data_IF_072885449371
#
_entry.id   IF_072885449371
#
_cell.length_a   1.000
_cell.length_b   1.000
_cell.length_c   1.000
_cell.angle_alpha   90.00
_cell.angle_beta   90.00
_cell.angle_gamma   90.00
#
_symmetry.space_group_name_H-M   'P 1'
#
loop_
_entity.id
_entity.type
_entity.pdbx_description
1 polymer ?
#
# COMPACT_ATOMS: atom_id res chain seq x y z
N UNK A 1 20.80 27.19 1.73
CA UNK A 1 20.83 25.67 0.38
C UNK A 1 20.75 26.59 -0.72
N UNK A 2 20.13 26.93 -0.73
CA UNK A 2 19.73 27.40 -1.96
C UNK A 2 20.92 28.84 -3.23
N UNK A 3 22.20 29.24 -2.02
CA UNK A 3 23.54 29.85 -2.87
C UNK A 3 24.44 29.14 -2.83
N UNK A 4 24.20 27.72 -2.41
CA UNK A 4 25.50 26.87 -2.44
C UNK A 4 25.77 26.54 -3.64
N UNK A 5 27.12 27.06 -4.28
CA UNK A 5 27.73 26.70 -5.64
C UNK A 5 28.07 25.62 -5.57
N UNK A 6 27.82 24.66 -6.75
CA UNK A 6 28.35 23.34 -7.22
C UNK A 6 26.85 22.12 -6.85
N UNK A 7 25.95 22.46 -6.47
CA UNK A 7 25.07 21.16 -6.19
C UNK A 7 23.81 21.90 -7.27
N UNK A 8 23.58 20.23 -7.97
CA UNK A 8 22.16 20.39 -9.15
C UNK A 8 21.36 20.59 -9.04
N UNK A 9 20.73 21.14 -9.49
CA UNK A 9 19.19 21.25 -9.76
C UNK A 9 18.19 19.99 -9.26
N UNK A 10 19.13 18.70 -9.85
CA UNK A 10 18.47 17.18 -9.15
C UNK A 10 18.42 17.48 -7.78
N UNK A 11 19.35 17.59 -6.89
CA UNK A 11 20.03 17.08 -5.70
C UNK A 11 19.58 18.04 -5.02
N UNK A 12 19.12 19.22 -4.98
CA UNK A 12 18.39 20.02 -4.73
C UNK A 12 16.63 19.89 -4.48
N UNK A 13 16.18 19.13 -5.70
CA UNK A 13 14.90 18.59 -5.16
C UNK A 13 14.82 17.41 -4.10
N UNK A 14 15.97 16.80 -3.81
CA UNK A 14 15.88 15.48 -2.79
C UNK A 14 16.61 14.98 -1.63
N UNK A 15 16.66 16.09 -1.14
CA UNK A 15 17.44 16.67 0.07
C UNK A 15 16.20 16.91 1.27
N UNK A 16 15.69 16.52 1.78
CA UNK A 16 14.53 16.30 3.34
C UNK A 16 13.51 17.17 3.39
N UNK A 17 12.37 16.04 2.68
CA UNK A 17 11.16 16.61 3.28
C UNK A 17 10.85 15.67 4.37
N UNK A 18 10.83 16.09 5.61
CA UNK A 18 10.72 15.53 7.07
C UNK A 18 9.72 14.56 7.29
N UNK A 19 9.48 13.30 7.86
CA UNK A 19 8.44 12.66 7.64
C UNK A 19 7.23 13.75 8.51
N UNK A 20 7.53 14.25 9.86
CA UNK A 20 6.97 15.56 10.05
C UNK A 20 7.61 16.66 9.79
N UNK A 21 6.38 17.81 9.92
CA UNK A 21 7.13 19.20 9.70
C UNK A 21 6.60 20.04 11.02
N UNK A 22 7.48 20.36 11.72
CA UNK A 22 6.92 20.77 12.95
C UNK A 22 6.22 22.04 13.03
N UNK A 23 5.45 22.91 13.76
CA UNK A 23 4.60 23.60 13.33
C UNK A 23 5.56 24.76 13.57
N UNK A 24 6.45 24.65 14.46
CA UNK A 24 7.70 26.51 14.61
C UNK A 24 8.76 25.77 13.51
N UNK A 25 8.39 25.15 12.92
CA UNK A 25 9.87 25.27 11.40
C UNK A 25 10.20 26.76 11.37
N UNK A 26 11.33 26.86 11.28
CA UNK A 26 11.80 28.12 11.11
C UNK A 26 11.49 28.74 9.82
N UNK A 27 12.08 27.94 8.55
CA UNK A 27 11.95 28.07 7.43
C UNK A 27 9.95 28.39 7.15
N UNK A 28 9.12 28.39 7.77
CA UNK A 28 7.77 27.89 7.50
C UNK A 28 7.13 28.98 6.76
N UNK A 29 7.56 30.27 6.71
CA UNK A 29 6.91 31.40 6.33
C UNK A 29 7.59 31.08 4.61
N UNK A 30 8.84 31.19 4.15
CA UNK A 30 9.07 31.00 3.02
C UNK A 30 9.00 29.32 2.67
N UNK A 31 8.84 28.26 3.20
CA UNK A 31 8.53 26.61 2.97
C UNK A 31 7.76 26.80 1.54
N UNK A 32 8.19 26.47 0.46
CA UNK A 32 7.55 26.05 -1.25
C UNK A 32 6.22 25.02 -0.76
N UNK A 33 6.41 24.34 0.35
CA UNK A 33 5.15 23.81 0.43
C UNK A 33 4.23 23.92 1.03
N UNK A 34 4.56 25.06 2.35
CA UNK A 34 3.34 25.69 3.17
C UNK A 34 2.85 26.73 1.87
N UNK A 35 3.89 27.47 1.25
CA UNK A 35 3.19 27.92 0.04
C UNK A 35 2.54 27.85 -0.88
N UNK A 36 2.60 26.51 -1.74
CA UNK A 36 1.90 25.81 -2.23
C UNK A 36 0.55 25.36 -1.50
N UNK A 37 0.73 24.92 -0.16
CA UNK A 37 -1.22 24.70 -0.07
C UNK A 37 -1.62 25.74 0.64
N UNK A 38 -1.34 26.84 0.55
CA UNK A 38 -1.82 28.52 0.67
C UNK A 38 -2.49 28.50 -0.90
N UNK A 39 -1.75 28.58 -1.85
CA UNK A 39 -2.19 28.75 -3.40
C UNK A 39 -3.05 28.05 -3.40
N UNK A 40 -2.87 26.65 -3.71
CA UNK A 40 -3.96 25.41 -3.83
C UNK A 40 -5.26 25.57 -3.30
N UNK A 41 -5.53 26.61 -1.81
CA UNK A 41 -6.98 27.03 -1.37
C UNK A 41 -7.42 28.11 -1.67
N UNK A 42 -6.83 28.82 -2.70
CA UNK A 42 -7.35 29.88 -3.58
C UNK A 42 -8.24 29.78 -4.16
N UNK A 43 -9.53 30.32 -4.28
CA UNK A 43 -10.97 30.78 -4.77
C UNK A 43 -10.66 30.46 -6.13
N UNK A 44 -10.09 31.02 -6.65
CA UNK A 44 -9.70 31.19 -8.13
C UNK A 44 -9.46 29.81 -8.94
N UNK A 45 -9.04 28.92 -8.08
CA UNK A 45 -8.78 27.39 -8.13
C UNK A 45 -9.45 26.57 -8.76
N UNK A 46 -10.10 26.51 -10.47
CA UNK A 46 -11.27 25.41 -10.53
C UNK A 46 -11.06 24.26 -10.40
N UNK A 47 -9.81 23.87 -10.42
CA UNK A 47 -9.68 22.64 -10.65
C UNK A 47 -8.70 21.74 -9.45
N UNK A 48 -8.35 21.08 -9.02
CA UNK A 48 -7.61 20.02 -7.92
C UNK A 48 -7.36 18.98 -8.09
N UNK A 49 -5.94 18.72 -8.67
CA UNK A 49 -5.57 16.87 -8.68
C UNK A 49 -5.27 16.86 -7.75
N UNK A 50 -5.48 15.58 -7.19
CA UNK A 50 -4.58 14.94 -6.59
C UNK A 50 -4.62 13.17 -6.29
N UNK A 51 -3.50 13.08 -5.65
CA UNK A 51 -3.47 10.97 -5.95
C UNK A 51 -4.63 10.12 -4.95
N UNK A 52 -4.83 9.10 -4.97
CA UNK A 52 -5.98 8.21 -3.83
C UNK A 52 -5.89 8.32 -2.71
N UNK A 53 -4.63 8.69 -2.42
CA UNK A 53 -4.32 8.38 -1.07
C UNK A 53 -4.97 9.68 -0.03
N UNK A 54 -4.51 10.76 -0.99
CA UNK A 54 -4.88 12.40 -0.32
C UNK A 54 -6.18 12.37 -0.67
N UNK A 55 -7.20 11.96 -1.15
CA UNK A 55 -8.55 11.94 -1.66
C UNK A 55 -9.19 10.79 -0.53
N UNK A 56 -8.70 9.97 -0.30
CA UNK A 56 -9.09 9.33 1.06
C UNK A 56 -9.18 10.22 2.81
N UNK A 57 -7.29 10.26 2.87
CA UNK A 57 -7.02 11.20 3.71
C UNK A 57 -8.47 12.38 3.72
N UNK A 58 -9.03 13.24 2.79
CA UNK A 58 -9.58 14.41 3.31
C UNK A 58 -10.59 13.94 3.65
N UNK A 59 -11.09 12.78 2.81
CA UNK A 59 -12.52 12.29 3.01
C UNK A 59 -13.19 11.24 4.28
N UNK A 60 -11.94 10.87 4.80
CA UNK A 60 -11.68 10.38 6.48
C UNK A 60 -12.23 11.78 7.18
N UNK A 61 -11.38 12.79 6.90
CA UNK A 61 -11.17 14.02 7.82
C UNK A 61 -12.20 14.70 7.71
N UNK A 62 -13.32 14.99 6.51
CA UNK A 62 -14.58 15.52 6.43
C UNK A 62 -15.57 14.62 7.35
N UNK A 63 -15.65 13.35 7.11
CA UNK A 63 -16.21 12.16 7.75
C UNK A 63 -16.47 12.10 9.53
N UNK A 64 -14.97 12.49 10.09
CA UNK A 64 -14.85 12.85 11.39
C UNK A 64 -14.96 13.85 12.03
N UNK A 65 -15.39 14.73 11.28
CA UNK A 65 -15.45 16.60 11.42
C UNK A 65 -14.18 17.50 11.22
N UNK A 66 -12.67 16.76 11.12
CA UNK A 66 -11.64 17.40 11.23
C UNK A 66 -11.53 18.91 10.30
N UNK A 67 -10.26 18.92 10.59
CA UNK A 67 -10.22 19.78 9.49
C UNK A 67 -9.79 19.59 8.08
N UNK A 68 -10.49 19.84 6.90
CA UNK A 68 -10.53 19.57 5.58
C UNK A 68 -8.84 19.73 4.70
N UNK A 69 -8.74 18.40 4.37
CA UNK A 69 -7.38 18.96 3.57
C UNK A 69 -7.49 19.61 1.90
N UNK A 70 -8.58 19.10 1.24
CA UNK A 70 -8.71 19.41 0.31
C UNK A 70 -9.94 20.92 0.51
N UNK A 71 -9.72 22.14 -0.58
CA UNK A 71 -11.01 23.06 -0.79
C UNK A 71 -12.25 22.32 -0.80
N UNK A 72 -13.63 22.70 -0.79
CA UNK A 72 -14.82 22.63 -1.16
C UNK A 72 -14.86 22.10 -2.81
N UNK A 73 -15.06 21.31 -2.73
CA UNK A 73 -15.44 21.01 -4.13
C UNK A 73 -17.25 20.35 -4.71
N UNK A 74 -17.22 20.66 -5.53
CA UNK A 74 -18.91 20.52 -6.08
C UNK A 74 -18.95 19.09 -7.10
N UNK A 75 -17.78 18.73 -7.26
CA UNK A 75 -17.44 17.25 -8.29
C UNK A 75 -16.12 16.66 -8.03
N UNK A 76 -16.34 15.38 -8.12
CA UNK A 76 -15.24 14.41 -8.11
C UNK A 76 -15.27 13.79 -9.23
N UNK A 77 -13.58 13.61 -10.19
CA UNK A 77 -13.47 12.78 -11.46
C UNK A 77 -12.42 11.68 -10.35
N UNK A 78 -12.41 10.16 -10.37
CA UNK A 78 -11.65 9.82 -10.10
C UNK A 78 -11.14 8.81 -11.44
N UNK A 79 -10.00 9.20 -11.55
CA UNK A 79 -9.26 8.59 -12.81
C UNK A 79 -8.32 7.09 -11.80
N UNK A 80 -8.65 6.12 -12.98
CA UNK A 80 -7.94 4.81 -12.86
C UNK A 80 -8.47 4.45 -11.31
N UNK A 81 -10.01 4.58 -11.51
CA UNK A 81 -10.62 4.13 -10.48
C UNK A 81 -10.93 2.16 -9.53
N UNK A 82 -10.44 1.64 -10.86
CA UNK A 82 -10.07 0.55 -10.11
C UNK A 82 -9.26 0.40 -9.27
N UNK A 83 -8.06 1.13 -9.11
CA UNK A 83 -7.20 1.56 -8.08
C UNK A 83 -7.35 1.80 -6.87
N UNK A 84 -8.82 2.41 -6.53
CA UNK A 84 -9.62 3.39 -5.19
C UNK A 84 -9.66 2.66 -4.33
N UNK A 85 -10.37 0.97 -4.66
CA UNK A 85 -10.49 0.40 -3.47
C UNK A 85 -9.43 -1.01 -3.05
N UNK A 86 -8.15 -0.33 -3.66
CA UNK A 86 -6.91 -0.92 -3.40
C UNK A 86 -5.91 0.44 -2.14
N UNK A 87 -5.68 1.55 -2.92
CA UNK A 87 -5.43 2.77 -2.20
C UNK A 87 -6.20 2.30 -1.07
N UNK A 88 -7.79 1.93 -1.09
CA UNK A 88 -8.44 2.30 0.57
C UNK A 88 -7.80 1.05 1.10
N UNK A 89 -7.85 0.03 0.44
CA UNK A 89 -7.43 -0.86 1.90
C UNK A 89 -5.72 -0.56 2.52
N UNK A 90 -5.12 -0.55 1.83
CA UNK A 90 -3.47 0.31 1.84
C UNK A 90 -3.68 1.48 2.85
N UNK A 91 -4.55 1.93 2.92
CA UNK A 91 -4.73 3.66 3.92
C UNK A 91 -5.65 3.36 5.31
N UNK A 92 -6.57 2.21 5.14
CA UNK A 92 -7.41 1.82 6.20
C UNK A 92 -7.27 0.56 6.73
N UNK A 93 -6.39 -0.56 6.13
CA UNK A 93 -5.63 -1.64 6.16
C UNK A 93 -4.74 -1.52 7.58
N UNK A 94 -4.09 -2.23 8.34
CA UNK A 94 -3.20 -1.94 9.29
C UNK A 94 -2.29 -3.32 9.06
N UNK A 95 -0.96 -2.67 8.68
CA UNK A 95 0.31 -3.83 8.65
C UNK A 95 1.54 -3.39 9.55
N UNK A 96 1.90 -4.73 9.41
CA UNK A 96 3.35 -4.51 10.58
C UNK A 96 4.63 -5.09 10.25
N UNK A 97 5.21 -4.81 9.89
CA UNK A 97 7.00 -5.72 9.28
C UNK A 97 7.63 -5.45 10.44
N UNK A 98 9.06 -6.26 9.98
CA UNK A 98 10.10 -6.37 10.69
C UNK A 98 10.59 -5.04 10.80
N UNK A 99 10.73 -4.31 9.83
CA UNK A 99 11.22 -3.13 9.40
C UNK A 99 10.68 -1.72 10.34
N UNK A 100 9.29 -2.09 10.20
CA UNK A 100 8.79 -1.13 11.48
C UNK A 100 9.37 -1.05 12.49
N UNK A 101 9.34 -2.82 13.22
CA UNK A 101 10.59 -2.64 14.45
C UNK A 101 11.81 -2.50 14.37
N UNK A 102 12.92 -2.25 13.77
CA UNK A 102 13.95 -2.44 13.23
C UNK A 102 13.93 -0.17 13.63
N UNK A 103 12.63 0.20 13.04
CA UNK A 103 13.03 1.67 13.02
C UNK A 103 12.54 2.26 14.69
N UNK A 104 11.71 0.96 14.99
CA UNK A 104 11.36 1.75 16.37
C UNK A 104 12.78 1.58 17.21
N UNK A 105 13.13 0.08 17.54
CA UNK A 105 14.49 -0.05 18.07
C UNK A 105 16.07 1.09 17.42
N UNK A 106 15.63 1.41 16.72
CA UNK A 106 16.49 1.99 16.12
C UNK A 106 16.70 3.81 16.79
N UNK A 107 15.44 3.97 17.16
CA UNK A 107 14.85 5.12 17.86
C UNK A 107 15.26 5.13 19.37
N UNK A 108 14.95 3.62 20.05
CA UNK A 108 14.70 3.58 21.47
C UNK A 108 16.65 3.64 22.11
N UNK A 109 17.27 3.21 20.67
CA UNK A 109 18.86 3.10 20.72
C UNK A 109 19.48 4.71 21.03
N UNK A 110 18.86 5.58 19.96
CA UNK A 110 19.36 6.45 20.24
C UNK A 110 18.86 7.58 21.92
N UNK A 111 17.60 7.23 22.01
CA UNK A 111 17.07 7.27 23.54
C UNK A 111 17.36 6.66 24.42
N UNK A 112 18.82 5.95 24.43
CA UNK A 112 19.35 5.12 25.60
C UNK A 112 18.62 4.25 26.19
N UNK A 113 18.16 3.67 25.33
CA UNK A 113 16.97 2.60 25.80
C UNK A 113 17.65 0.73 24.89
N UNK A 114 18.84 1.13 24.72
CA UNK A 114 19.21 0.18 23.92
C UNK A 114 19.25 -1.27 24.55
N UNK A 115 19.02 -1.84 25.84
CA UNK A 115 19.02 -3.13 26.52
C UNK A 115 17.59 -3.22 25.88
N UNK A 116 16.22 -2.49 26.42
CA UNK A 116 15.05 -2.91 25.25
C UNK A 116 15.24 -3.03 24.10
N UNK A 117 15.55 -2.37 23.75
CA UNK A 117 15.63 -2.44 21.66
C UNK A 117 16.06 -3.66 21.61
N UNK A 118 17.11 -4.24 22.10
CA UNK A 118 17.79 -5.57 21.72
C UNK A 118 16.79 -6.83 22.43
N UNK A 119 16.25 -6.74 23.27
CA UNK A 119 15.12 -7.69 23.47
C UNK A 119 13.60 -7.70 22.58
N UNK A 120 13.47 -6.16 22.42
CA UNK A 120 12.37 -6.17 21.59
C UNK A 120 12.32 -6.64 20.00
N UNK A 121 13.68 -6.07 19.59
CA UNK A 121 14.40 -7.07 18.28
C UNK A 121 14.58 -8.42 18.30
N UNK A 122 14.80 -9.00 19.29
CA UNK A 122 15.25 -10.47 19.12
C UNK A 122 13.84 -11.06 19.18
N UNK A 123 12.84 -10.76 19.96
CA UNK A 123 11.55 -11.16 19.92
C UNK A 123 10.54 -10.98 18.99
N UNK A 124 10.85 -9.96 18.09
CA UNK A 124 9.95 -9.65 16.85
C UNK A 124 10.63 -10.54 15.93
N UNK A 125 11.92 -10.56 15.83
CA UNK A 125 12.99 -11.14 14.86
C UNK A 125 12.43 -12.87 14.80
N UNK A 126 12.27 -13.20 16.33
CA UNK A 126 11.78 -15.02 16.70
C UNK A 126 10.47 -14.94 15.69
N UNK A 127 9.28 -13.93 16.53
CA UNK A 127 8.28 -13.46 15.98
C UNK A 127 7.80 -13.97 14.33
N UNK A 128 8.69 -12.88 13.79
CA UNK A 128 8.18 -13.28 12.11
C UNK A 128 9.23 -14.26 11.65
N UNK A 129 10.02 -15.17 12.13
CA UNK A 129 10.59 -16.20 11.41
C UNK A 129 9.86 -17.21 12.09
N UNK A 130 9.23 -17.05 13.09
CA UNK A 130 8.17 -19.01 13.27
C UNK A 130 7.17 -18.62 12.61
N UNK A 131 6.35 -17.49 12.25
CA UNK A 131 5.17 -17.08 10.97
C UNK A 131 5.94 -17.40 9.81
N UNK A 132 6.83 -16.97 9.23
CA UNK A 132 7.32 -17.41 8.03
C UNK A 132 7.44 -19.20 8.07
N UNK A 133 7.98 -19.72 8.65
CA UNK A 133 8.18 -21.25 8.70
C UNK A 133 6.83 -21.97 8.72
N UNK A 134 5.90 -22.07 9.87
CA UNK A 134 4.37 -22.03 9.95
C UNK A 134 3.95 -21.75 8.58
N UNK A 135 4.30 -21.03 7.64
CA UNK A 135 3.82 -20.64 7.00
C UNK A 135 4.18 -21.08 5.35
N UNK A 136 4.93 -21.64 5.08
CA UNK A 136 5.72 -22.14 4.40
C UNK A 136 4.90 -23.40 3.31
N UNK A 137 5.21 -23.33 1.81
CA UNK A 137 4.56 -23.81 1.24
C UNK A 137 5.68 -24.46 0.02
N UNK A 138 5.23 -25.40 -0.94
CA UNK A 138 6.39 -25.49 -1.78
C UNK A 138 6.50 -24.46 -3.13
N UNK A 139 5.59 -23.32 -2.77
CA UNK A 139 4.84 -22.16 -3.64
C UNK A 139 5.98 -21.05 -3.22
N UNK A 140 6.32 -21.18 -1.67
CA UNK A 140 6.42 -19.79 -1.20
C UNK A 140 5.76 -19.77 0.25
N UNK A 141 6.09 -18.30 0.32
CA UNK A 141 4.78 -18.14 1.78
C UNK A 141 3.59 -18.11 1.67
N UNK A 142 2.75 -18.63 1.86
CA UNK A 142 0.80 -18.24 2.35
C UNK A 142 0.78 -17.19 2.29
N UNK A 143 0.34 -16.62 1.59
CA UNK A 143 -0.55 -15.75 1.58
C UNK A 143 -1.95 -15.32 2.76
N UNK A 144 -2.35 -16.19 2.67
CA UNK A 144 -3.72 -16.90 3.89
C UNK A 144 -3.15 -16.85 5.46
N UNK A 145 -2.68 -15.86 6.22
CA UNK A 145 -2.86 -16.14 7.74
C UNK A 145 -3.82 -17.40 8.23
N UNK A 146 -3.13 -18.66 8.94
CA UNK A 146 -3.25 -19.37 9.64
C UNK A 146 -2.78 -19.52 11.20
N UNK A 147 -3.71 -19.71 12.24
CA UNK A 147 -3.71 -19.64 13.32
C UNK A 147 -3.05 -21.18 14.23
N UNK A 148 -1.40 -21.13 14.43
CA UNK A 148 -1.28 -22.37 14.79
C UNK A 148 -0.36 -21.43 16.17
N UNK A 149 -0.26 -23.43 17.07
CA UNK A 149 -0.11 -22.62 18.73
C UNK A 149 1.72 -22.13 18.66
N UNK A 150 2.42 -22.71 17.44
CA UNK A 150 3.49 -21.60 17.80
C UNK A 150 3.29 -19.86 17.69
N UNK A 151 2.35 -19.59 16.46
CA UNK A 151 2.14 -18.58 16.07
C UNK A 151 1.15 -17.96 17.53
N UNK A 152 0.55 -18.46 17.74
CA UNK A 152 -0.24 -17.70 19.18
C UNK A 152 1.30 -17.61 20.13
N UNK A 153 1.82 -18.38 20.83
CA UNK A 153 2.74 -18.11 21.53
C UNK A 153 3.73 -17.20 21.45
N UNK A 154 4.18 -16.87 19.35
CA UNK A 154 5.22 -15.81 19.16
C UNK A 154 4.56 -14.72 19.62
N UNK A 155 3.14 -14.55 18.94
CA UNK A 155 2.21 -13.42 19.51
C UNK A 155 2.29 -12.95 20.59
N UNK A 156 1.92 -13.53 21.77
CA UNK A 156 1.80 -13.60 22.75
C UNK A 156 3.28 -12.66 23.23
N UNK A 157 4.03 -13.34 23.22
CA UNK A 157 5.91 -13.06 23.45
C UNK A 157 5.85 -11.41 22.77
N UNK A 158 5.08 -11.04 21.67
CA UNK A 158 5.35 -10.08 20.96
C UNK A 158 4.91 -8.88 21.51
N UNK A 159 3.63 -9.11 21.95
CA UNK A 159 2.51 -8.14 22.91
C UNK A 159 3.16 -8.31 24.39
N UNK A 160 4.27 -8.98 25.09
CA UNK A 160 4.45 -8.92 25.96
C UNK A 160 5.81 -7.50 25.88
N UNK A 161 6.75 -8.22 24.68
CA UNK A 161 7.86 -7.39 24.48
C UNK A 161 7.23 -5.98 24.49
N UNK A 162 6.07 -5.55 23.49
CA UNK A 162 5.54 -4.15 23.32
C UNK A 162 4.98 -3.61 24.66
N UNK A 163 4.41 -4.55 25.48
CA UNK A 163 4.29 -3.79 26.96
C UNK A 163 4.97 -3.50 27.64
N UNK A 164 6.26 -4.43 27.86
CA UNK A 164 7.01 -4.45 29.07
C UNK A 164 8.21 -2.84 28.42
N UNK A 165 8.56 -2.45 26.92
CA UNK A 165 9.06 -1.41 26.07
C UNK A 165 8.14 -0.24 26.50
N UNK A 166 7.31 -0.61 26.45
CA UNK A 166 6.21 0.74 26.79
C UNK A 166 5.93 1.32 28.05
N UNK A 167 6.09 0.33 28.62
CA UNK A 167 6.11 0.36 30.30
C UNK A 167 7.16 1.14 30.81
N UNK A 168 8.79 1.06 30.37
CA UNK A 168 10.08 1.27 30.20
C UNK A 168 10.27 2.95 29.73
N UNK A 169 9.14 3.58 28.90
CA UNK A 169 9.21 4.37 28.13
C UNK A 169 8.42 5.54 28.75
N UNK A 170 7.72 5.11 29.79
CA UNK A 170 7.11 6.20 30.55
C UNK A 170 7.89 7.49 31.10
N UNK A 171 7.48 8.44 30.50
CA UNK A 171 7.89 9.80 31.07
C UNK A 171 9.36 10.19 30.09
N UNK A 172 9.70 9.17 29.49
CA UNK A 172 11.09 9.86 29.07
C UNK A 172 11.37 9.60 27.24
N UNK A 173 10.15 9.48 26.34
CA UNK A 173 9.98 9.26 24.93
C UNK A 173 9.54 10.22 24.44
N UNK A 174 9.52 10.55 22.98
CA UNK A 174 8.78 11.50 21.79
C UNK A 174 7.57 10.35 21.66
N UNK A 175 6.62 11.00 21.96
CA UNK A 175 5.17 10.76 21.44
C UNK A 175 4.87 9.67 20.40
N UNK A 176 5.83 10.06 19.35
CA UNK A 176 5.30 8.73 18.01
C UNK A 176 5.99 7.47 18.22
N UNK A 177 6.62 7.49 19.51
CA UNK A 177 7.53 6.19 19.40
C UNK A 177 6.67 5.63 19.82
N UNK A 178 5.66 5.96 21.32
CA UNK A 178 4.50 5.31 22.08
C UNK A 178 3.57 5.03 20.91
N UNK A 179 3.20 5.69 19.79
CA UNK A 179 2.35 5.47 19.21
C UNK A 179 1.94 4.30 17.95
N UNK A 180 3.53 4.58 17.51
CA UNK A 180 4.02 3.30 16.49
C UNK A 180 3.65 1.62 17.84
N UNK A 181 4.53 2.08 18.81
CA UNK A 181 4.36 0.77 20.04
C UNK A 181 3.02 0.44 20.15
N UNK A 182 2.26 1.06 20.27
CA UNK A 182 0.62 0.77 20.56
C UNK A 182 0.24 0.51 19.09
N UNK A 183 0.14 0.71 17.78
CA UNK A 183 -0.25 0.51 16.72
C UNK A 183 0.34 -0.71 16.50
N UNK A 184 1.41 -1.27 16.59
CA UNK A 184 1.97 -2.56 16.63
C UNK A 184 1.20 -3.47 17.56
N UNK A 185 1.09 -3.22 18.49
CA UNK A 185 0.19 -4.07 19.79
C UNK A 185 -0.95 -3.99 19.30
N UNK A 186 -1.84 -3.31 18.69
CA UNK A 186 -3.34 -3.34 17.61
C UNK A 186 -3.12 -4.75 16.47
N UNK A 187 -2.03 -4.00 15.82
CA UNK A 187 -1.79 -5.34 14.96
C UNK A 187 -1.59 -6.58 15.42
N UNK A 188 -0.71 -7.03 17.10
CA UNK A 188 -0.46 -8.08 17.13
C UNK A 188 -1.77 -8.59 17.54
N UNK A 189 -3.12 -7.73 18.29
CA UNK A 189 -4.04 -8.14 18.84
C UNK A 189 -5.10 -8.80 18.11
N UNK A 190 -4.84 -7.94 16.85
CA UNK A 190 -5.93 -8.52 15.26
C UNK A 190 -5.59 -9.95 15.12
N UNK A 191 -4.25 -10.26 14.97
CA UNK A 191 -3.96 -11.62 14.34
C UNK A 191 -4.62 -12.90 15.44
N UNK A 192 -4.27 -12.22 16.80
CA UNK A 192 -4.69 -12.85 18.01
C UNK A 192 -6.14 -13.26 18.69
N UNK A 193 -6.67 -12.34 18.44
CA UNK A 193 -8.38 -11.93 18.18
C UNK A 193 -9.12 -11.75 17.21
N UNK A 194 -8.79 -12.32 16.00
CA UNK A 194 -9.77 -11.69 14.74
C UNK A 194 -11.00 -11.35 14.47
N UNK A 195 -11.25 -10.29 14.83
CA UNK A 195 -12.85 -9.39 14.48
C UNK A 195 -13.11 -10.28 13.59
N UNK A 196 -14.43 -10.41 13.53
CA UNK A 196 -15.79 -10.80 12.06
C UNK A 196 -15.66 -10.22 11.26
N UNK A 197 -15.06 -9.19 10.88
CA UNK A 197 -14.79 -8.23 9.76
C UNK A 197 -13.41 -8.14 9.20
N UNK A 198 -12.63 -8.45 9.90
CA UNK A 198 -11.05 -8.43 9.15
C UNK A 198 -10.49 -9.56 8.84
N UNK A 199 -10.04 -9.42 7.13
CA UNK A 199 -9.07 -10.20 6.98
C UNK A 199 -7.54 -10.39 6.80
N UNK A 200 -7.09 -11.28 7.40
CA UNK A 200 -5.78 -11.33 7.98
C UNK A 200 -4.88 -12.36 6.76
N UNK A 201 -3.66 -11.88 6.20
CA UNK A 201 -3.04 -12.14 5.43
C UNK A 201 -1.98 -11.63 5.37
N UNK A 202 -0.72 -12.19 5.02
CA UNK A 202 0.63 -12.23 5.00
C UNK A 202 1.34 -11.71 3.62
N UNK A 203 2.11 -10.47 3.23
CA UNK A 203 2.96 -9.89 2.28
C UNK A 203 4.34 -10.42 2.79
N UNK A 204 4.90 -9.93 1.04
CA UNK A 204 6.07 -10.69 1.29
C UNK A 204 7.06 -9.21 1.66
N UNK A 205 8.16 -9.30 2.63
CA UNK A 205 9.10 -8.25 3.45
C UNK A 205 9.88 -8.34 2.54
N UNK A 206 10.49 -6.97 2.71
CA UNK A 206 11.64 -6.28 2.18
C UNK A 206 12.95 -7.50 2.47
N UNK A 207 12.54 -8.60 3.29
CA UNK A 207 13.77 -9.64 3.66
C UNK A 207 13.61 -10.36 4.06
N UNK A 208 12.69 -10.83 2.96
CA UNK A 208 12.09 -12.47 3.05
C UNK A 208 11.26 -12.67 4.39
N UNK A 209 11.05 -12.14 5.55
CA UNK A 209 10.37 -12.17 6.34
C UNK A 209 8.82 -11.75 6.09
N UNK A 210 8.20 -12.00 6.26
CA UNK A 210 6.40 -11.53 6.21
C UNK A 210 6.14 -10.54 6.86
N UNK A 211 5.23 -9.79 6.31
CA UNK A 211 4.43 -8.79 6.58
C UNK A 211 3.34 -9.36 7.32
N UNK A 212 2.65 -9.07 8.54
CA UNK A 212 1.23 -8.84 9.00
C UNK A 212 0.37 -7.99 8.65
N UNK A 213 -0.28 -8.37 7.79
CA UNK A 213 -1.50 -7.37 7.31
C UNK A 213 -2.95 -7.28 7.56
N UNK A 214 -3.88 -7.10 7.95
CA UNK A 214 -4.92 -6.86 7.93
C UNK A 214 -6.39 -5.84 7.97
N UNK A 215 -6.88 -6.15 6.66
CA UNK A 215 -7.78 -5.31 6.02
C UNK A 215 -8.96 -5.83 6.45
N UNK A 216 -10.16 -4.77 6.71
CA UNK A 216 -11.25 -4.65 6.87
C UNK A 216 -12.11 -5.14 5.50
N UNK A 217 -12.99 -5.99 5.51
CA UNK A 217 -14.07 -6.12 4.91
C UNK A 217 -14.91 -5.23 4.44
N UNK A 218 -14.94 -4.47 5.76
CA UNK A 218 -16.17 -3.28 5.34
C UNK A 218 -15.58 -2.28 4.85
N UNK A 219 -14.23 -1.68 4.14
CA UNK A 219 -13.52 -0.69 3.21
C UNK A 219 -14.61 0.07 2.34
N UNK A 220 -15.49 -1.27 1.15
CA UNK A 220 -16.55 -0.95 0.60
C UNK A 220 -17.92 0.19 1.63
N UNK A 221 -18.35 -0.02 2.52
CA UNK A 221 -19.46 0.87 3.80
C UNK A 221 -18.59 1.74 3.80
N UNK A 222 -17.43 1.81 4.03
CA UNK A 222 -16.21 3.13 4.55
C UNK A 222 -16.89 4.24 3.05
N UNK A 223 -16.21 3.43 2.17
CA UNK A 223 -16.10 4.72 0.86
C UNK A 223 -17.69 4.61 0.90
N UNK A 224 -18.49 4.36 0.92
CA UNK A 224 -19.78 4.39 0.50
C UNK A 224 -20.25 5.78 1.46
N UNK A 225 -19.81 5.92 2.74
CA UNK A 225 -19.99 6.65 3.87
C UNK A 225 -19.51 7.46 3.28
N UNK A 226 -18.19 7.66 3.06
CA UNK A 226 -17.30 8.73 3.07
C UNK A 226 -17.37 9.68 1.66
N UNK A 227 -17.25 8.62 0.48
CA UNK A 227 -17.16 9.61 -0.83
C UNK A 227 -18.77 9.65 -1.47
N UNK A 228 -19.28 8.34 -1.27
CA UNK A 228 -20.74 8.58 -2.16
C UNK A 228 -22.15 9.16 -1.31
N UNK A 229 -22.19 9.00 0.29
CA UNK A 229 -23.59 9.68 0.33
C UNK A 229 -23.24 11.05 0.80
N UNK A 230 -21.91 11.79 0.44
CA UNK A 230 -22.10 13.03 0.50
C UNK A 230 -22.70 13.89 -0.50
N UNK A 231 -23.11 13.39 -1.23
CA UNK A 231 -23.73 13.62 -2.56
C UNK A 231 -23.52 14.17 -3.63
N UNK A 232 -22.34 14.53 -3.60
CA UNK A 232 -21.57 15.24 -4.50
C UNK A 232 -21.40 14.80 -6.02
N UNK A 233 -22.01 14.61 -7.31
CA UNK A 233 -21.74 13.84 -8.18
C UNK A 233 -20.23 13.34 -8.33
N UNK A 234 -19.73 12.12 -8.79
CA UNK A 234 -18.51 11.51 -9.19
C UNK A 234 -18.48 11.31 -10.28
N UNK A 235 -17.83 11.22 -11.15
CA UNK A 235 -17.23 10.45 -12.58
C UNK A 235 -16.29 9.80 -12.18
N UNK A 236 -16.47 8.17 -12.65
CA UNK A 236 -14.94 7.12 -12.35
C UNK A 236 -14.78 6.89 -13.36
N UNK A 237 -13.51 6.71 -14.18
CA UNK A 237 -13.01 6.73 -15.23
C UNK A 237 -11.78 5.53 -15.18
N UNK A 238 -12.04 4.50 -15.88
CA UNK A 238 -10.97 3.38 -16.23
C UNK A 238 -10.99 2.56 -17.52
N UNK A 239 -9.56 2.47 -17.92
CA UNK A 239 -9.98 1.05 -19.03
C UNK A 239 -10.93 -0.51 -18.38
N UNK A 240 -10.54 -0.65 -17.37
CA UNK A 240 -10.17 -1.68 -16.74
C UNK A 240 -11.43 -2.01 -15.57
N UNK A 241 -12.67 -1.01 -15.16
CA UNK A 241 -13.44 -1.34 -14.80
C UNK A 241 -14.79 -1.89 -14.83
N UNK A 242 -14.64 -2.74 -15.79
CA UNK A 242 -15.88 -3.84 -16.47
C UNK A 242 -14.85 -5.10 -16.73
N UNK A 243 -15.30 -5.67 -15.35
CA UNK A 243 -14.77 -7.39 -15.18
C UNK A 243 -15.75 -7.93 -15.64
N UNK A 244 -15.52 -8.76 -16.50
CA UNK A 244 -15.98 -9.92 -17.31
C UNK A 244 -17.39 -9.56 -17.85
N UNK A 245 -18.57 -9.83 -17.34
CA UNK A 245 -19.52 -9.57 -18.17
C UNK A 245 -20.47 -7.75 -17.37
N UNK A 246 -19.98 -7.33 -16.23
CA UNK A 246 -20.55 -5.83 -16.07
C UNK A 246 -19.58 -5.32 -14.60
N UNK A 247 -20.15 -4.35 -14.50
CA UNK A 247 -19.14 -3.54 -13.62
C UNK A 247 -19.52 -3.62 -11.62
N UNK A 248 -20.22 -5.11 -11.68
CA UNK A 248 -20.94 -6.07 -10.46
C UNK A 248 -19.57 -5.21 -9.21
N UNK A 249 -18.48 -6.36 -9.60
CA UNK A 249 -16.85 -6.79 -8.79
C UNK A 249 -16.83 -5.00 -8.67
N UNK A 250 -17.00 -3.68 -9.75
CA UNK A 250 -16.63 -2.61 -9.36
C UNK A 250 -17.29 -1.93 -8.22
N UNK A 251 -18.95 -2.06 -8.59
CA UNK A 251 -19.86 -1.60 -7.47
C UNK A 251 -19.75 -1.89 -6.07
N UNK A 252 -19.16 -3.43 -5.86
CA UNK A 252 -19.11 -4.01 -4.86
C UNK A 252 -17.83 -3.77 -4.12
N UNK A 253 -16.85 -3.66 -4.88
CA UNK A 253 -15.23 -3.11 -4.20
C UNK A 253 -15.39 -1.63 -3.54
N UNK A 254 -15.58 -0.67 -4.77
CA UNK A 254 -15.88 0.62 -4.42
C UNK A 254 -16.60 1.35 -3.67
N UNK A 255 -17.83 0.34 -3.16
CA UNK A 255 -18.88 0.73 -1.81
C UNK A 255 -20.40 1.44 -2.79
N UNK A 256 -20.39 1.08 -4.14
CA UNK A 256 -21.28 1.68 -4.50
C UNK A 256 -22.39 0.66 -5.31
N UNK A 257 -22.54 -0.61 -4.95
CA UNK A 257 -23.22 -1.60 -4.95
C UNK A 257 -24.77 -0.86 -4.79
N UNK A 258 -25.37 -0.81 -3.25
CA UNK A 258 -26.64 -0.14 -2.78
C UNK A 258 -26.65 1.08 -3.52
N UNK A 259 -25.71 1.75 -4.63
CA UNK A 259 -25.88 3.43 -4.76
C UNK A 259 -26.76 3.23 -6.04
N UNK A 260 -28.16 3.87 -5.86
CA UNK A 260 -29.41 3.90 -6.98
C UNK A 260 -29.38 4.28 -8.26
N UNK A 261 -28.00 5.68 -7.81
CA UNK A 261 -28.13 6.52 -8.96
C UNK A 261 -26.55 6.59 -9.66
N UNK A 262 -25.87 5.51 -9.86
CA UNK A 262 -25.12 4.85 -10.22
C UNK A 262 -25.30 4.75 -11.96
N UNK A 263 -24.89 5.46 -13.03
CA UNK A 263 -24.98 5.16 -13.97
C UNK A 263 -23.48 4.48 -14.89
N UNK A 264 -24.25 3.70 -15.85
CA UNK A 264 -22.68 2.87 -16.08
C UNK A 264 -22.67 2.78 -17.39
N UNK A 265 -21.12 3.13 -18.02
CA UNK A 265 -21.03 3.14 -19.67
C UNK A 265 -19.42 2.80 -20.58
N UNK A 266 -19.77 2.16 -21.31
CA UNK A 266 -18.56 1.47 -21.90
C UNK A 266 -18.40 2.22 -23.01
N UNK A 267 -17.35 3.01 -22.82
CA UNK A 267 -16.59 3.68 -24.21
C UNK A 267 -15.73 2.08 -25.18
N UNK A 268 -15.91 2.38 -26.12
CA UNK A 268 -15.58 0.83 -27.09
C UNK A 268 -13.55 1.58 -27.50
N UNK A 269 -13.07 0.53 -27.39
CA UNK A 269 -11.48 0.82 -27.68
C UNK A 269 -11.60 1.83 -29.28
N UNK A 270 -10.54 2.79 -29.51
CA UNK A 270 -10.81 3.18 -30.96
C UNK A 270 -9.80 2.08 -31.51
N UNK A 271 -9.19 1.35 -30.51
CA UNK A 271 -7.60 0.66 -31.40
C UNK A 271 -8.00 -0.58 -32.17
N UNK A 272 -7.79 -0.42 -33.43
CA UNK A 272 -8.51 -1.55 -34.51
C UNK A 272 -7.04 -2.82 -34.06
N UNK A 273 -7.72 -3.76 -32.68
CA UNK A 273 -7.19 -4.87 -32.31
C UNK A 273 -6.77 -6.01 -33.65
N UNK A 274 -7.60 -5.95 -34.78
CA UNK A 274 -7.41 -7.19 -35.58
C UNK A 274 -6.27 -6.66 -36.56
N UNK A 275 -6.27 -5.91 -36.60
CA UNK A 275 -4.83 -5.01 -37.09
C UNK A 275 -3.58 -5.22 -36.99
N UNK A 276 -3.78 -4.52 -35.54
CA UNK A 276 -2.49 -4.17 -34.78
C UNK A 276 -2.41 -5.41 -34.03
N UNK A 277 -2.94 -6.21 -33.25
CA UNK A 277 -2.38 -7.14 -32.73
C UNK A 277 -2.46 -8.53 -33.12
N UNK A 278 -1.34 -9.39 -32.80
CA UNK A 278 -1.51 -10.95 -33.44
C UNK A 278 -1.05 -11.21 -31.34
N UNK A 279 -1.66 -12.24 -31.75
CA UNK A 279 -1.91 -13.60 -30.67
C UNK A 279 -1.36 -14.56 -31.29
N UNK A 280 0.40 -14.77 -30.32
CA UNK A 280 0.93 -16.22 -30.62
C UNK A 280 0.79 -17.01 -29.46
N UNK A 281 0.61 -18.20 -29.97
CA UNK A 281 0.14 -19.52 -29.40
C UNK A 281 1.12 -20.51 -29.45
N UNK A 282 2.61 -20.83 -29.28
CA UNK A 282 3.51 -21.17 -29.38
C UNK A 282 3.10 -22.71 -29.38
N UNK A 283 3.24 -23.37 -30.66
CA UNK A 283 2.51 -24.85 -30.58
C UNK A 283 3.35 -25.64 -30.46
N UNK A 284 4.44 -25.49 -30.15
CA UNK A 284 5.92 -26.77 -30.59
C UNK A 284 6.38 -26.42 -29.15
N UNK A 285 5.77 -25.69 -28.25
CA UNK A 285 6.23 -26.00 -26.84
C UNK A 285 5.99 -27.57 -25.96
N UNK A 286 6.96 -27.93 -25.40
CA UNK A 286 6.66 -29.54 -24.95
C UNK A 286 6.80 -29.47 -23.65
N UNK A 287 6.19 -30.54 -23.31
CA UNK A 287 5.07 -30.41 -21.81
C UNK A 287 6.42 -30.16 -20.99
N UNK A 288 6.79 -29.58 -20.15
CA UNK A 288 7.46 -29.88 -18.81
C UNK A 288 6.86 -28.89 -17.74
N UNK A 289 7.69 -29.39 -16.85
CA UNK A 289 6.95 -28.72 -15.44
C UNK A 289 6.73 -27.58 -15.45
N UNK A 290 5.93 -26.67 -14.84
CA UNK A 290 5.14 -25.42 -15.02
C UNK A 290 6.79 -25.05 -13.70
N UNK A 291 7.38 -23.66 -14.29
CA UNK A 291 7.97 -23.43 -13.39
C UNK A 291 9.91 -23.57 -13.46
N UNK A 292 10.01 -24.65 -14.27
CA UNK A 292 11.33 -25.68 -14.36
C UNK A 292 12.22 -24.94 -15.12
N UNK A 293 13.40 -24.54 -14.97
CA UNK A 293 14.35 -24.00 -15.74
C UNK A 293 14.46 -24.71 -17.05
N UNK A 294 13.87 -25.85 -17.69
CA UNK A 294 14.18 -26.39 -19.10
C UNK A 294 12.18 -25.17 -19.17
N UNK A 295 11.81 -25.20 -19.19
CA UNK A 295 10.28 -24.29 -19.44
C UNK A 295 10.79 -22.63 -19.75
N UNK A 296 11.74 -22.10 -18.81
CA UNK A 296 12.08 -21.08 -18.69
C UNK A 296 12.92 -20.63 -20.19
N UNK A 297 14.23 -21.49 -20.25
CA UNK A 297 14.87 -21.51 -21.11
C UNK A 297 14.20 -21.90 -22.75
N UNK A 298 13.35 -22.86 -22.78
CA UNK A 298 12.23 -22.62 -23.53
C UNK A 298 11.44 -20.95 -24.11
N UNK A 299 11.08 -20.60 -22.93
CA UNK A 299 10.48 -19.44 -23.33
C UNK A 299 11.53 -18.11 -23.49
N UNK A 300 12.69 -18.14 -22.95
CA UNK A 300 13.20 -17.74 -23.50
C UNK A 300 13.57 -17.18 -24.76
N UNK A 301 13.83 -18.70 -25.53
CA UNK A 301 14.21 -19.10 -26.64
C UNK A 301 13.12 -18.71 -28.08
N UNK A 302 11.90 -18.37 -26.99
CA UNK A 302 10.65 -17.85 -28.04
C UNK A 302 10.90 -16.35 -28.23
N UNK A 303 10.48 -15.92 -26.63
CA UNK A 303 10.81 -14.55 -26.54
C UNK A 303 11.92 -14.01 -27.24
N UNK A 304 13.48 -14.48 -27.60
CA UNK A 304 14.45 -14.09 -28.37
C UNK A 304 13.99 -13.82 -29.97
N UNK A 305 13.25 -14.85 -30.33
CA UNK A 305 13.09 -14.99 -31.61
C UNK A 305 12.16 -13.56 -32.01
N UNK A 306 11.34 -13.97 -31.27
CA UNK A 306 10.42 -12.11 -31.04
C UNK A 306 10.73 -11.17 -31.40
N UNK A 307 11.68 -10.75 -29.88
CA UNK A 307 12.82 -9.72 -30.47
C UNK A 307 13.16 -9.59 -31.74
N UNK A 308 14.17 -10.67 -31.84
CA UNK A 308 15.00 -10.26 -33.21
C UNK A 308 13.87 -10.07 -34.45
N UNK A 309 12.30 -10.67 -34.66
CA UNK A 309 11.74 -10.55 -35.73
C UNK A 309 11.26 -8.98 -35.73
N UNK A 310 10.68 -8.64 -34.27
CA UNK A 310 10.33 -6.99 -34.18
C UNK A 310 11.54 -5.98 -33.90
N UNK A 311 13.08 -6.65 -34.59
CA UNK A 311 13.76 -5.61 -34.94
C UNK A 311 14.61 -5.03 -33.23
N UNK A 312 14.48 -5.37 -31.82
CA UNK A 312 14.35 -5.27 -30.91
C UNK A 312 13.38 -4.39 -30.23
N UNK A 313 12.20 -3.23 -30.37
CA UNK A 313 11.23 -2.74 -30.16
C UNK A 313 10.54 -3.46 -29.18
N UNK A 314 10.68 -4.33 -28.57
CA UNK A 314 9.77 -4.94 -27.77
C UNK A 314 10.12 -4.79 -25.97
N UNK A 315 8.83 -4.84 -25.59
CA UNK A 315 8.41 -4.42 -24.11
C UNK A 315 7.57 -5.99 -23.67
N UNK A 316 8.40 -6.78 -22.82
CA UNK A 316 7.87 -8.15 -22.37
C UNK A 316 7.66 -7.77 -21.38
N UNK A 317 6.56 -8.48 -20.83
CA UNK A 317 5.78 -8.19 -19.07
C UNK A 317 5.54 -9.59 -19.10
N UNK A 318 5.97 -9.68 -17.82
CA UNK A 318 5.87 -11.31 -17.02
C UNK A 318 4.91 -11.19 -15.71
N UNK A 319 4.42 -12.00 -15.45
CA UNK A 319 3.36 -12.49 -14.45
C UNK A 319 3.68 -12.58 -13.05
N UNK A 320 5.35 -12.45 -12.76
CA UNK A 320 5.31 -12.88 -11.50
C UNK A 320 7.01 -12.18 -11.21
N UNK A 321 7.42 -11.75 -10.24
CA UNK A 321 8.39 -11.45 -9.20
C UNK A 321 8.58 -12.22 -8.38
N UNK A 322 9.71 -13.23 -8.92
CA UNK A 322 10.63 -13.49 -8.15
C UNK A 322 11.39 -14.73 -9.26
N UNK A 323 12.51 -14.23 -9.95
CA UNK A 323 13.47 -14.74 -10.27
C UNK A 323 14.30 -13.95 -11.16
N UNK A 324 15.72 -13.79 -10.02
CA UNK A 324 16.73 -13.25 -11.10
C UNK A 324 17.09 -14.04 -12.22
N UNK A 325 17.28 -13.11 -13.16
CA UNK A 325 17.68 -14.23 -14.87
C UNK A 325 19.07 -13.23 -14.52
#
# INVERSE_FOLDING_TARGET
MDTVPHLSNFDRRLVCVPKFCPKECPGRDGCRYQTYLKQARDPDIYFQICNHNYLLADASHRSQGYRTLLPDYRALVVDEAHKLPEAARQMYGKSLCYEDIQEICYFLEREHFAKTSKKLKGAFQNLFQVIRESHRTSEGISTAFQMTEECSMVLEEGQAALRETSYKLKGASPGWIKNRLEEAGEILELFKSPGRWNILHLEPGKGKLPGLCATSRKIPDLLSGMLWNGGFPAILTSGTLKAGNGFSRTRQEAGLEKNGRVRECVAKSPFAYEKNCLLYLPRSLKRTRHGSPEEAAMLAGHIQKLICSTYGHTLVLFTWDDHEI
#
